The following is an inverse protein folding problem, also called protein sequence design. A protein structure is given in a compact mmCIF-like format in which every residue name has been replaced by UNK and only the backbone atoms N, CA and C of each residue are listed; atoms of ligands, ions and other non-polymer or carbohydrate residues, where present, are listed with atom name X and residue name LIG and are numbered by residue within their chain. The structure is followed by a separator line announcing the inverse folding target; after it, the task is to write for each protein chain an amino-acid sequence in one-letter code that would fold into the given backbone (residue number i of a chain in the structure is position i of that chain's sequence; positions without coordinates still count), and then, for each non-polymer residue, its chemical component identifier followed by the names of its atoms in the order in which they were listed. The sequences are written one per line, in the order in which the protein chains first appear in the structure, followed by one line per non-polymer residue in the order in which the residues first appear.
data_IF_897444096677
#
_entry.id   IF_897444096677
#
_cell.length_a   1.000
_cell.length_b   1.000
_cell.length_c   1.000
_cell.angle_alpha   90.00
_cell.angle_beta   90.00
_cell.angle_gamma   90.00
#
_symmetry.space_group_name_H-M   'P 1'
#
loop_
_entity.id
_entity.type
_entity.pdbx_description
1 polymer ?
#
# COMPACT_ATOMS: atom_id res chain seq x y z
N UNK A 1 -15.13 57.29 11.28
CA UNK A 1 -13.36 57.35 11.07
C UNK A 1 -13.62 58.26 12.57
N UNK A 2 -13.25 57.27 13.39
CA UNK A 2 -13.08 57.79 15.12
C UNK A 2 -11.49 57.32 15.98
N UNK A 3 -10.92 57.98 15.56
CA UNK A 3 -9.29 57.94 15.78
C UNK A 3 -9.22 57.80 17.63
N UNK A 4 -8.47 56.17 17.68
CA UNK A 4 -8.15 56.48 19.50
C UNK A 4 -6.51 55.70 19.61
N UNK A 5 -5.82 56.82 20.19
CA UNK A 5 -4.53 57.02 20.62
C UNK A 5 -3.89 55.89 21.48
N UNK A 6 -2.71 55.18 20.72
CA UNK A 6 -1.54 54.35 21.27
C UNK A 6 -0.95 54.85 22.67
N UNK A 7 -1.02 53.81 23.43
CA UNK A 7 -0.09 54.45 24.77
C UNK A 7 0.54 52.92 24.31
N UNK A 8 1.97 53.47 24.63
CA UNK A 8 3.21 52.51 24.58
C UNK A 8 3.57 52.56 26.42
N UNK A 9 4.02 51.48 26.58
CA UNK A 9 4.68 51.51 28.18
C UNK A 9 5.85 50.34 27.83
N UNK A 10 7.15 50.97 28.15
CA UNK A 10 7.83 50.20 27.92
C UNK A 10 8.92 49.55 29.11
N UNK A 11 9.47 48.54 29.13
CA UNK A 11 10.29 47.49 29.83
C UNK A 11 10.20 47.43 31.61
N UNK A 12 10.26 45.95 31.59
CA UNK A 12 10.75 44.92 32.60
C UNK A 12 11.59 44.12 32.51
N UNK A 13 12.23 43.94 32.36
CA UNK A 13 13.51 42.54 32.03
C UNK A 13 13.89 42.14 33.06
N UNK A 14 13.44 41.06 33.65
CA UNK A 14 14.25 40.25 34.67
C UNK A 14 14.72 38.74 33.64
N UNK A 15 15.65 38.50 33.82
CA UNK A 15 16.06 37.21 32.99
C UNK A 15 16.22 36.43 34.39
N UNK A 16 15.94 34.86 34.34
CA UNK A 16 16.76 34.44 34.88
C UNK A 16 16.03 32.36 34.27
N UNK A 17 17.55 32.18 33.70
CA UNK A 17 16.64 30.80 32.74
C UNK A 17 16.79 29.91 34.06
N UNK A 18 16.23 28.96 33.33
CA UNK A 18 15.96 27.51 34.23
C UNK A 18 16.33 26.35 33.13
N UNK A 19 17.40 26.22 32.51
CA UNK A 19 17.75 24.73 31.84
C UNK A 19 17.39 23.74 32.49
N UNK A 20 16.24 23.25 32.53
CA UNK A 20 15.83 22.02 32.37
C UNK A 20 15.95 20.94 31.36
N UNK A 21 16.69 20.05 31.22
CA UNK A 21 17.44 19.13 30.61
C UNK A 21 15.84 17.95 29.95
N UNK A 22 16.29 17.62 28.95
CA UNK A 22 15.72 15.98 27.96
C UNK A 22 14.70 15.71 28.61
N UNK A 23 13.67 15.27 28.37
CA UNK A 23 13.01 15.17 27.01
C UNK A 23 11.49 14.46 26.96
N UNK A 24 10.72 14.94 25.48
CA UNK A 24 9.48 14.69 25.47
C UNK A 24 9.38 13.00 25.84
N UNK A 25 9.03 12.16 26.70
CA UNK A 25 8.31 10.58 26.91
C UNK A 25 7.44 10.86 25.08
N UNK A 26 8.54 9.52 24.27
CA UNK A 26 7.35 9.78 22.74
C UNK A 26 6.24 9.04 23.58
N UNK A 27 5.43 9.49 23.51
CA UNK A 27 3.98 9.10 22.87
C UNK A 27 4.06 7.98 21.78
N UNK A 28 4.26 6.45 22.61
CA UNK A 28 3.85 5.88 21.62
C UNK A 28 2.47 5.67 21.24
N UNK A 29 2.23 6.34 19.93
CA UNK A 29 0.94 5.86 19.65
C UNK A 29 0.02 4.77 19.29
N UNK A 30 -1.16 5.16 19.07
CA UNK A 30 -1.67 3.76 18.97
C UNK A 30 -1.07 3.31 17.76
N UNK A 31 -0.36 2.11 18.15
CA UNK A 31 -0.25 0.90 17.29
C UNK A 31 -1.20 0.27 16.68
N UNK A 32 -1.50 0.70 15.50
CA UNK A 32 -3.17 0.59 14.64
C UNK A 32 -2.39 -1.44 14.37
N UNK A 33 -3.05 -1.82 14.92
CA UNK A 33 -3.03 -3.31 14.96
C UNK A 33 -3.51 -4.12 13.55
N UNK A 34 -2.46 -4.45 12.77
CA UNK A 34 -2.08 -4.80 10.83
C UNK A 34 -3.06 -6.14 11.16
N UNK A 35 -4.70 -6.21 10.55
CA UNK A 35 -5.24 -7.13 10.15
C UNK A 35 -4.86 -7.95 9.15
N UNK A 36 -4.08 -9.00 9.19
CA UNK A 36 -3.44 -9.72 8.14
C UNK A 36 -4.38 -9.74 7.27
N UNK A 37 -4.10 -9.93 6.12
CA UNK A 37 -5.24 -10.49 4.77
C UNK A 37 -5.59 -11.94 4.95
N UNK A 38 -6.12 -12.73 4.39
CA UNK A 38 -6.63 -14.11 4.31
C UNK A 38 -5.67 -14.23 3.15
N UNK A 39 -5.14 -15.32 3.53
CA UNK A 39 -3.91 -16.01 2.40
C UNK A 39 -4.84 -16.12 0.81
N UNK A 40 -4.28 -16.01 -0.53
CA UNK A 40 -5.16 -16.93 -1.59
C UNK A 40 -4.96 -18.17 -1.18
N UNK A 41 -6.26 -18.94 -1.65
CA UNK A 41 -6.64 -20.28 -1.21
C UNK A 41 -6.40 -21.07 -2.88
N UNK A 42 -5.83 -22.35 -2.42
CA UNK A 42 -5.86 -23.54 -3.61
C UNK A 42 -7.41 -24.16 -3.48
N UNK A 43 -7.96 -24.49 -4.81
CA UNK A 43 -9.71 -24.97 -4.66
C UNK A 43 -9.08 -26.37 -5.69
N UNK A 44 -7.86 -26.98 -5.89
CA UNK A 44 -7.67 -28.29 -6.31
C UNK A 44 -6.89 -28.31 -8.26
N UNK A 45 -7.39 -26.68 -8.81
CA UNK A 45 -6.71 -26.49 -9.60
C UNK A 45 -5.90 -25.13 -10.18
N UNK A 46 -6.52 -23.93 -9.34
CA UNK A 46 -5.93 -22.83 -9.30
C UNK A 46 -6.04 -22.01 -7.95
N UNK A 47 -4.64 -21.28 -7.85
CA UNK A 47 -5.52 -20.34 -6.79
C UNK A 47 -5.94 -18.87 -7.04
N UNK A 48 -7.15 -18.74 -5.91
CA UNK A 48 -7.98 -18.11 -5.84
C UNK A 48 -7.80 -16.94 -4.76
N UNK A 49 -7.85 -15.37 -4.87
CA UNK A 49 -8.16 -14.60 -4.35
C UNK A 49 -8.93 -13.37 -4.10
N UNK A 50 -8.86 -12.91 -3.37
CA UNK A 50 -9.74 -11.61 -3.32
C UNK A 50 -9.22 -10.52 -3.88
N UNK A 51 -9.70 -9.69 -4.83
CA UNK A 51 -9.20 -8.54 -5.61
C UNK A 51 -10.13 -7.27 -6.02
N UNK A 52 -9.38 -6.14 -6.11
CA UNK A 52 -10.00 -5.26 -6.40
C UNK A 52 -11.04 -4.90 -8.02
N UNK A 53 -12.49 -4.96 -7.52
CA UNK A 53 -12.91 -5.04 -9.20
C UNK A 53 -12.95 -3.89 -9.62
N UNK A 54 -12.46 -4.00 -10.71
CA UNK A 54 -12.01 -3.03 -11.79
C UNK A 54 -10.94 -2.98 -12.19
N UNK A 55 -9.89 -3.71 -11.70
CA UNK A 55 -8.70 -3.88 -11.70
C UNK A 55 -7.58 -3.39 -12.62
N UNK A 56 -6.83 -3.04 -13.36
CA UNK A 56 -6.38 -3.24 -14.75
C UNK A 56 -4.97 -4.77 -14.55
N UNK A 57 -5.12 -5.48 -15.39
CA UNK A 57 -3.84 -6.68 -15.57
C UNK A 57 -3.06 -5.90 -17.28
N UNK A 58 -1.69 -5.66 -17.05
CA UNK A 58 -0.86 -5.15 -17.71
C UNK A 58 -0.17 -6.59 -18.34
N UNK A 59 0.50 -6.05 -19.74
CA UNK A 59 1.24 -7.15 -20.75
C UNK A 59 2.52 -7.87 -20.07
N UNK A 60 2.88 -7.14 -18.71
CA UNK A 60 4.33 -7.46 -18.27
C UNK A 60 4.26 -6.82 -17.25
N UNK A 61 5.42 -7.05 -16.30
CA UNK A 61 5.65 -5.85 -15.05
C UNK A 61 6.16 -5.77 -15.44
N UNK A 62 6.39 -4.07 -15.93
CA UNK A 62 7.02 -3.10 -15.57
C UNK A 62 5.91 -2.40 -16.03
N UNK A 63 4.61 -2.92 -16.14
CA UNK A 63 3.14 -2.19 -16.29
C UNK A 63 2.58 -1.26 -17.44
N UNK A 64 3.50 -1.65 -18.19
CA UNK A 64 3.73 -0.68 -19.64
C UNK A 64 2.05 -0.69 -20.62
N UNK A 65 1.38 -1.84 -20.58
CA UNK A 65 0.39 -1.83 -21.20
C UNK A 65 -0.49 -2.38 -20.69
N UNK A 66 -1.86 -2.03 -20.19
CA UNK A 66 -3.10 -2.50 -20.06
C UNK A 66 -3.42 -3.20 -20.79
N UNK A 67 -3.69 -4.67 -20.81
CA UNK A 67 -4.53 -5.56 -21.66
C UNK A 67 -5.64 -6.03 -21.55
N UNK A 68 -6.78 -6.00 -20.31
CA UNK A 68 -7.61 -5.98 -19.54
C UNK A 68 -8.11 -5.14 -18.38
N UNK A 69 -8.90 -5.72 -17.80
CA UNK A 69 -9.55 -5.60 -16.01
C UNK A 69 -9.87 -6.86 -15.69
N UNK A 70 -9.91 -6.75 -14.52
CA UNK A 70 -10.27 -7.87 -13.60
C UNK A 70 -11.99 -7.44 -12.98
N UNK A 71 -12.85 -8.22 -13.14
CA UNK A 71 -14.31 -7.53 -12.78
C UNK A 71 -14.67 -8.34 -11.65
N UNK A 72 -14.21 -9.36 -12.05
CA UNK A 72 -14.68 -11.11 -11.18
C UNK A 72 -13.90 -10.56 -9.69
N UNK A 73 -14.66 -11.26 -8.71
CA UNK A 73 -14.43 -11.28 -7.51
C UNK A 73 -15.18 -12.31 -6.47
N UNK A 74 -13.92 -13.15 -6.37
CA UNK A 74 -12.88 -13.68 -6.25
C UNK A 74 -12.27 -13.99 -7.84
N UNK A 75 -10.86 -14.22 -7.86
CA UNK A 75 -10.36 -14.35 -8.91
C UNK A 75 -9.12 -15.28 -9.52
N UNK A 76 -8.72 -16.14 -9.88
CA UNK A 76 -7.62 -16.57 -10.40
C UNK A 76 -6.33 -16.15 -10.66
N UNK A 77 -5.27 -16.76 -9.88
CA UNK A 77 -3.78 -16.11 -9.90
C UNK A 77 -2.96 -17.20 -9.84
N UNK A 78 -2.17 -17.30 -10.95
CA UNK A 78 -1.21 -18.30 -10.79
C UNK A 78 0.37 -18.34 -10.21
N UNK A 79 1.23 -17.19 -10.38
CA UNK A 79 2.27 -17.06 -9.42
C UNK A 79 2.79 -15.46 -9.09
N UNK A 80 3.41 -15.10 -8.04
CA UNK A 80 4.40 -14.11 -7.77
C UNK A 80 5.41 -13.93 -8.30
N UNK A 81 5.53 -12.58 -8.80
CA UNK A 81 7.35 -12.07 -9.50
C UNK A 81 7.42 -10.94 -8.77
N UNK A 82 9.00 -11.06 -8.62
CA UNK A 82 8.84 -10.42 -7.41
C UNK A 82 10.50 -9.21 -8.17
N UNK A 83 10.77 -8.18 -7.43
CA UNK A 83 11.75 -7.18 -7.61
C UNK A 83 11.55 -6.56 -8.79
N UNK A 84 10.20 -6.18 -9.24
CA UNK A 84 9.86 -4.83 -10.08
C UNK A 84 9.24 -3.92 -9.28
N UNK A 85 10.15 -2.71 -8.67
CA UNK A 85 8.80 -2.08 -8.05
C UNK A 85 7.34 -1.18 -8.32
N UNK A 86 7.49 -1.07 -9.75
CA UNK A 86 6.14 -1.21 -10.19
C UNK A 86 5.24 -1.86 -10.32
N UNK A 87 5.27 -3.13 -9.90
CA UNK A 87 3.93 -3.75 -9.17
C UNK A 87 3.54 -3.58 -8.16
N UNK A 88 4.01 -3.38 -6.94
CA UNK A 88 3.93 -3.62 -5.43
C UNK A 88 2.93 -3.12 -4.71
N UNK A 89 2.71 -2.94 -3.19
CA UNK A 89 1.20 -2.22 -3.05
C UNK A 89 1.89 -2.42 -1.08
N UNK A 90 1.56 -2.53 -0.48
CA UNK A 90 1.32 -2.13 1.23
C UNK A 90 2.59 -3.45 1.50
N UNK A 91 2.46 -4.51 2.22
CA UNK A 91 3.64 -5.13 2.51
C UNK A 91 4.39 -5.75 1.67
N UNK A 92 4.08 -5.79 -0.13
CA UNK A 92 4.70 -6.13 -0.86
C UNK A 92 5.05 -5.25 -2.16
N UNK A 93 6.74 -4.53 -1.67
CA UNK A 93 6.17 -3.06 -2.40
C UNK A 93 6.95 -3.76 -4.00
N UNK A 94 7.29 -4.41 -4.31
CA UNK A 94 7.84 -4.90 -5.88
C UNK A 94 7.21 -6.38 -6.84
N UNK A 95 6.09 -6.45 -5.90
CA UNK A 95 5.52 -7.61 -6.55
C UNK A 95 4.61 -7.85 -7.58
N UNK A 96 3.97 -8.14 -8.94
CA UNK A 96 3.55 -8.67 -9.51
C UNK A 96 2.55 -10.33 -9.62
N UNK A 97 1.67 -10.53 -9.79
CA UNK A 97 1.02 -11.57 -9.58
C UNK A 97 0.51 -11.82 -11.38
N UNK A 98 0.81 -13.22 -11.73
CA UNK A 98 0.32 -13.60 -13.07
C UNK A 98 -1.06 -13.69 -12.80
N UNK A 99 -1.88 -13.68 -14.02
CA UNK A 99 -3.45 -13.85 -13.66
C UNK A 99 -3.98 -13.49 -15.39
N UNK A 100 -4.87 -13.82 -15.68
CA UNK A 100 -5.78 -13.41 -17.36
C UNK A 100 -7.36 -12.91 -16.69
N UNK A 101 -6.87 -11.34 -17.26
CA UNK A 101 -8.21 -10.78 -17.32
C UNK A 101 -9.58 -11.25 -17.63
N UNK A 102 -10.58 -10.73 -16.94
CA UNK A 102 -11.93 -11.30 -17.35
C UNK A 102 -12.53 -11.46 -19.17
N UNK A 103 -11.75 -10.48 -19.83
CA UNK A 103 -11.83 -10.52 -21.90
C UNK A 103 -10.91 -11.78 -21.92
N UNK A 104 -10.21 -12.48 -21.25
CA UNK A 104 -8.79 -13.63 -21.99
C UNK A 104 -7.72 -13.50 -21.70
N UNK A 105 -7.58 -12.12 -21.59
CA UNK A 105 -5.80 -12.34 -22.16
C UNK A 105 -5.12 -11.57 -21.13
N UNK A 106 -4.20 -12.71 -20.89
CA UNK A 106 -3.02 -13.33 -20.26
C UNK A 106 -2.49 -11.95 -19.68
N UNK A 107 -1.47 -11.84 -18.33
CA UNK A 107 -1.01 -10.49 -18.15
C UNK A 107 -0.72 -10.62 -16.70
N UNK A 108 -0.53 -9.54 -16.18
CA UNK A 108 0.27 -9.47 -14.75
C UNK A 108 -0.93 -8.16 -13.75
N UNK A 109 -1.10 -8.51 -12.26
CA UNK A 109 -1.99 -7.35 -11.72
C UNK A 109 -1.32 -7.17 -10.65
N UNK A 110 -0.89 -5.89 -10.37
CA UNK A 110 -0.52 -5.51 -9.19
C UNK A 110 -0.94 -5.85 -7.83
N UNK A 111 0.41 -6.46 -7.07
CA UNK A 111 -0.27 -7.08 -5.73
C UNK A 111 -1.11 -5.94 -4.82
N UNK A 112 -1.06 -4.99 -4.73
CA UNK A 112 -1.71 -3.48 -4.48
C UNK A 112 -3.07 -3.53 -4.54
N UNK A 113 -3.63 -3.97 -5.92
CA UNK A 113 -4.81 -4.69 -6.07
C UNK A 113 -5.41 -5.58 -5.58
N UNK A 114 -4.48 -6.27 -5.11
CA UNK A 114 -4.81 -8.14 -4.78
C UNK A 114 -5.14 -7.57 -2.84
N UNK A 115 -6.56 -8.13 -2.66
CA UNK A 115 -6.59 -7.58 -1.21
C UNK A 115 -6.73 -9.34 -0.21
N UNK A 116 -6.44 -10.29 -0.95
CA UNK A 116 -5.38 -11.48 -0.28
C UNK A 116 -4.38 -11.22 -0.05
N UNK A 117 -3.61 -11.98 0.86
CA UNK A 117 -2.43 -12.33 1.26
C UNK A 117 -1.74 -13.04 -0.09
N UNK A 118 -0.92 -12.88 -0.75
CA UNK A 118 -0.34 -13.27 -2.13
C UNK A 118 1.34 -14.14 -2.20
N UNK A 119 2.24 -13.91 -0.59
CA UNK A 119 3.13 -14.89 -0.35
C UNK A 119 2.92 -16.47 -0.57
N UNK A 120 1.64 -16.85 -0.20
CA UNK A 120 0.34 -18.08 -0.50
C UNK A 120 0.65 -18.63 -2.23
N UNK A 121 1.12 -17.41 -2.84
CA UNK A 121 0.92 -17.98 -4.31
C UNK A 121 2.81 -18.66 -4.53
N UNK A 122 2.70 -19.04 -5.29
CA UNK A 122 4.22 -19.79 -5.79
C UNK A 122 4.59 -19.01 -6.46
N UNK A 123 5.99 -18.68 -6.26
CA UNK A 123 6.71 -17.57 -7.45
C UNK A 123 6.90 -18.33 -9.14
N UNK A 124 6.93 -17.43 -9.54
CA UNK A 124 6.84 -17.75 -10.88
C UNK A 124 8.51 -18.04 -11.25
N UNK A 125 8.61 -19.32 -12.05
CA UNK A 125 9.86 -19.68 -12.28
C UNK A 125 11.33 -19.53 -11.68
N UNK A 126 11.21 -20.27 -10.53
CA UNK A 126 12.20 -21.90 -10.14
C UNK A 126 11.38 -22.56 -10.43
N UNK A 127 12.16 -22.87 -12.30
CA UNK A 127 12.15 -24.33 -12.67
C UNK A 127 13.43 -24.59 -13.07
#
# INVERSE_FOLDING_TARGET
MRKIPVTVAVLGATALMALGAAGPAAAGGPREAQIQASPCWWNGDRFWCNNRSGAPVFSDVHGSRIVGYMYTNPSWFGCRSEGDPTGGGGPHPNRWVITTADNGAAGVMKDSDIISETDSLPACGIS
#
